data_IF_746999350543
#
_entry.id   IF_746999350543
#
_cell.length_a   1.000
_cell.length_b   1.000
_cell.length_c   1.000
_cell.angle_alpha   90.00
_cell.angle_beta   90.00
_cell.angle_gamma   90.00
#
_symmetry.space_group_name_H-M   'P 1'
#
loop_
_entity.id
_entity.type
_entity.pdbx_description
1 polymer ?
#
# COMPACT_ATOMS: atom_id res chain seq x y z
N UNK A 1 -2.64 16.14 -16.58
CA UNK A 1 -2.59 16.99 -15.30
C UNK A 1 -1.20 16.38 -14.42
N UNK A 2 -0.66 17.74 -13.98
CA UNK A 2 0.87 17.44 -13.62
C UNK A 2 1.03 17.08 -12.15
N UNK A 3 1.28 15.42 -12.04
CA UNK A 3 1.44 14.60 -10.64
C UNK A 3 1.86 15.94 -9.69
N UNK A 4 3.11 16.54 -10.29
CA UNK A 4 3.91 17.17 -9.24
C UNK A 4 3.16 18.64 -8.59
N UNK A 5 2.43 19.21 -9.61
CA UNK A 5 2.38 20.77 -9.49
C UNK A 5 0.36 20.15 -8.36
N UNK A 6 0.01 19.15 -8.48
CA UNK A 6 -1.22 18.95 -7.42
C UNK A 6 -0.35 18.47 -5.96
N UNK A 7 0.64 17.81 -5.73
CA UNK A 7 1.38 17.17 -4.27
C UNK A 7 1.53 18.37 -3.89
N UNK A 8 2.11 19.16 -4.48
CA UNK A 8 3.08 20.92 -4.06
C UNK A 8 2.17 21.91 -3.51
N UNK A 9 0.46 21.20 -3.78
CA UNK A 9 0.01 22.70 -3.10
C UNK A 9 -0.49 22.08 -1.77
N UNK A 10 -0.01 23.41 -0.95
CA UNK A 10 -0.53 23.45 0.69
C UNK A 10 -2.06 22.64 1.12
N UNK A 11 -2.77 22.77 0.10
CA UNK A 11 -3.88 22.49 0.37
C UNK A 11 -4.19 21.22 0.43
N UNK A 12 -3.38 20.55 -0.39
CA UNK A 12 -3.83 18.91 -0.49
C UNK A 12 -2.60 18.27 0.34
N UNK A 13 -1.62 19.04 0.55
CA UNK A 13 -0.93 18.54 1.99
C UNK A 13 -1.57 19.04 3.10
N UNK A 14 -2.05 19.69 3.04
CA UNK A 14 -3.04 20.33 4.44
C UNK A 14 -4.32 19.30 5.03
N UNK A 15 -5.26 18.68 3.64
CA UNK A 15 -6.34 17.89 3.89
C UNK A 15 -5.80 16.03 4.08
N UNK A 16 -4.99 15.89 3.51
CA UNK A 16 -3.82 15.08 3.82
C UNK A 16 -3.16 14.83 5.39
N UNK A 17 -3.07 15.63 5.92
CA UNK A 17 -2.51 15.59 7.13
C UNK A 17 -3.56 15.97 8.29
N UNK A 18 -4.89 16.27 8.00
CA UNK A 18 -6.24 16.03 8.40
C UNK A 18 -6.75 14.66 8.26
N UNK A 19 -6.76 14.07 7.16
CA UNK A 19 -7.22 12.82 6.68
C UNK A 19 -6.35 12.02 7.69
N UNK A 20 -4.65 11.88 7.38
CA UNK A 20 -3.70 10.81 8.14
C UNK A 20 -4.47 11.42 9.77
N UNK A 21 -4.18 12.15 10.78
CA UNK A 21 -4.64 12.45 11.66
C UNK A 21 -6.00 11.50 12.11
N UNK A 22 -7.13 11.90 11.19
CA UNK A 22 -7.95 11.06 11.05
C UNK A 22 -8.25 9.33 11.04
N UNK A 23 -7.44 9.44 10.69
CA UNK A 23 -6.62 7.68 10.40
C UNK A 23 -6.51 7.12 11.77
N UNK A 24 -5.25 8.18 12.33
CA UNK A 24 -4.73 7.28 13.20
C UNK A 24 -5.04 7.66 14.61
N UNK A 25 -6.55 8.33 14.67
CA UNK A 25 -7.51 8.38 15.84
C UNK A 25 -7.25 6.82 16.99
N UNK A 26 -7.23 7.13 18.00
CA UNK A 26 -7.55 5.85 18.92
C UNK A 26 -8.79 4.83 18.95
N UNK A 27 -9.60 5.58 18.18
CA UNK A 27 -11.20 4.99 17.94
C UNK A 27 -10.46 4.22 17.11
N UNK A 28 -10.28 4.55 15.75
CA UNK A 28 -10.03 3.57 14.36
C UNK A 28 -9.06 2.27 15.07
N UNK A 29 -7.97 2.71 15.73
CA UNK A 29 -7.22 1.47 16.47
C UNK A 29 -7.63 0.44 16.84
N UNK A 30 -8.81 1.23 17.66
CA UNK A 30 -9.42 -0.04 18.47
C UNK A 30 -10.60 -0.98 17.60
N UNK A 31 -11.35 -0.31 16.93
CA UNK A 31 -12.21 -0.86 15.74
C UNK A 31 -11.68 -1.49 14.56
N UNK A 32 -10.67 -0.91 14.06
CA UNK A 32 -10.03 -1.15 12.92
C UNK A 32 -8.66 -1.41 12.68
N UNK A 33 -7.94 -2.42 13.92
CA UNK A 33 -6.74 -2.26 14.18
C UNK A 33 -5.73 -2.84 12.65
N UNK A 34 -4.82 -1.97 12.22
CA UNK A 34 -4.02 -2.23 11.25
C UNK A 34 -3.61 -3.96 10.65
N UNK A 35 -3.13 -4.20 12.05
CA UNK A 35 -3.08 -5.80 12.04
C UNK A 35 -4.20 -7.14 12.22
N UNK A 36 -5.37 -6.18 12.31
CA UNK A 36 -6.62 -7.17 12.29
C UNK A 36 -6.72 -7.35 10.63
N UNK A 37 -6.31 -5.80 9.75
CA UNK A 37 -6.44 -5.67 8.23
C UNK A 37 -5.83 -6.48 7.49
N UNK A 38 -4.64 -6.20 8.11
CA UNK A 38 -3.12 -7.39 7.65
C UNK A 38 -3.53 -9.00 7.54
N UNK A 39 -3.91 -9.14 8.79
CA UNK A 39 -4.41 -10.54 8.73
C UNK A 39 -5.23 -11.38 7.52
N UNK A 40 -6.03 -10.20 6.81
CA UNK A 40 -6.96 -10.71 5.93
C UNK A 40 -6.14 -10.46 4.51
N UNK A 41 -5.19 -9.93 4.49
CA UNK A 41 -4.21 -9.89 3.40
C UNK A 41 -3.61 -11.18 3.16
N UNK A 42 -3.57 -11.77 1.66
CA UNK A 42 -2.53 -12.77 2.03
C UNK A 42 -0.88 -12.75 1.71
N UNK A 43 -0.45 -12.15 2.79
CA UNK A 43 1.14 -12.09 2.83
C UNK A 43 1.60 -13.20 4.18
N UNK A 44 2.41 -13.30 4.10
CA UNK A 44 3.26 -14.32 4.71
C UNK A 44 4.63 -13.72 5.71
N UNK A 45 5.74 -14.68 6.53
CA UNK A 45 6.75 -13.82 7.19
C UNK A 45 7.91 -14.13 6.21
N UNK A 46 8.64 -13.24 5.88
CA UNK A 46 9.98 -13.24 4.95
C UNK A 46 9.34 -12.84 3.83
N UNK A 47 8.19 -12.41 3.02
CA UNK A 47 7.99 -11.85 1.79
C UNK A 47 9.17 -10.63 1.54
N UNK A 48 8.64 -9.73 0.57
CA UNK A 48 8.93 -8.46 -0.27
C UNK A 48 7.60 -8.06 -0.48
N UNK A 49 7.58 -7.07 0.16
CA UNK A 49 5.95 -6.57 0.07
C UNK A 49 5.75 -5.13 0.24
N UNK A 50 5.34 -4.60 -1.32
CA UNK A 50 4.82 -3.01 -1.13
C UNK A 50 3.93 -2.69 -0.90
N UNK A 51 4.24 -1.80 0.04
CA UNK A 51 2.95 -0.74 0.50
C UNK A 51 2.59 0.44 -0.62
N UNK A 52 1.61 0.58 -1.20
CA UNK A 52 1.24 1.70 -1.42
C UNK A 52 0.53 2.71 -1.38
N UNK A 53 1.30 4.02 -0.79
CA UNK A 53 0.34 4.94 -0.60
C UNK A 53 0.54 5.04 1.01
N UNK A 54 1.89 4.86 1.92
CA UNK A 54 2.28 4.51 3.07
C UNK A 54 1.16 5.46 3.81
N UNK A 55 0.80 6.93 3.30
CA UNK A 55 0.80 7.87 4.16
C UNK A 55 1.55 8.12 5.65
N UNK A 56 1.04 8.11 6.65
CA UNK A 56 1.24 8.20 8.41
C UNK A 56 2.07 7.17 8.39
N UNK A 57 1.97 6.21 8.03
CA UNK A 57 2.27 4.70 8.53
C UNK A 57 1.38 3.94 9.36
N UNK A 58 0.32 4.18 8.98
CA UNK A 58 -0.71 3.44 9.90
C UNK A 58 -0.81 1.65 9.96
N UNK A 59 -0.42 1.60 8.63
CA UNK A 59 -0.12 -0.05 7.99
C UNK A 59 1.15 -0.48 8.26
N UNK A 60 2.36 0.32 7.86
CA UNK A 60 3.27 0.50 7.67
C UNK A 60 4.42 -0.15 9.09
N UNK A 61 4.43 -0.02 10.09
CA UNK A 61 4.94 -0.59 11.20
C UNK A 61 4.06 -2.01 11.32
N UNK A 62 3.09 -2.10 11.42
CA UNK A 62 2.48 -3.10 11.68
C UNK A 62 2.73 -4.32 10.25
N UNK A 63 2.67 -3.72 9.17
CA UNK A 63 3.46 -4.61 8.15
C UNK A 63 4.51 -5.50 7.79
N UNK A 64 5.52 -3.94 8.27
CA UNK A 64 6.77 -4.86 8.66
C UNK A 64 7.31 -5.81 10.03
N UNK A 65 6.20 -5.56 11.01
CA UNK A 65 6.51 -7.01 12.08
C UNK A 65 5.28 -8.02 11.51
N UNK A 66 4.71 -7.82 10.84
CA UNK A 66 4.17 -9.02 10.07
C UNK A 66 4.77 -10.29 9.56
N UNK A 67 5.72 -9.53 8.53
CA UNK A 67 6.66 -10.23 7.80
C UNK A 67 7.74 -10.54 8.26
N UNK A 68 8.03 -9.64 9.60
CA UNK A 68 8.97 -10.24 10.36
C UNK A 68 10.57 -9.73 9.75
N UNK A 69 12.00 -9.90 10.53
CA UNK A 69 12.95 -9.41 10.04
C UNK A 69 14.02 -10.14 8.99
N UNK A 70 13.19 -11.29 8.48
CA UNK A 70 13.71 -11.91 7.07
C UNK A 70 13.28 -11.71 5.82
N UNK A 71 11.99 -10.60 6.22
CA UNK A 71 11.26 -10.28 5.29
C UNK A 71 11.50 -9.03 4.43
N UNK A 72 11.18 -8.13 3.82
CA UNK A 72 11.46 -6.29 3.58
C UNK A 72 10.05 -5.82 3.00
N UNK A 73 9.48 -4.73 3.78
CA UNK A 73 8.56 -3.74 3.30
C UNK A 73 9.09 -2.78 2.60
N UNK A 74 8.92 -2.37 1.35
CA UNK A 74 8.97 -1.24 0.76
C UNK A 74 7.78 -0.34 0.70
N UNK A 75 7.55 1.18 1.89
CA UNK A 75 6.59 1.71 1.99
C UNK A 75 6.77 2.88 1.05
N UNK A 76 6.08 3.28 -0.22
CA UNK A 76 6.35 4.25 -0.77
C UNK A 76 5.16 4.96 -0.67
N UNK A 77 5.73 6.24 -1.14
CA UNK A 77 4.00 7.54 -0.98
C UNK A 77 5.00 8.49 -2.63
N UNK A 78 3.91 9.35 -3.06
CA UNK A 78 4.15 9.90 -3.86
C UNK A 78 4.32 11.28 -3.09
N UNK A 79 3.98 11.98 -1.69
CA UNK A 79 4.06 12.88 -0.82
C UNK A 79 5.54 12.79 0.02
N UNK A 80 6.48 13.90 -0.36
CA UNK A 80 7.28 14.23 0.77
C UNK A 80 7.15 13.70 2.37
N UNK A 81 6.08 14.92 2.45
CA UNK A 81 5.52 14.81 3.79
C UNK A 81 5.43 13.45 4.57
N UNK A 82 4.45 12.59 3.69
CA UNK A 82 4.05 10.83 4.42
C UNK A 82 5.82 10.13 4.24
N UNK A 83 7.12 10.68 3.35
CA UNK A 83 8.09 9.89 3.32
C UNK A 83 8.62 10.16 4.56
N UNK A 84 8.77 11.60 4.69
CA UNK A 84 9.12 12.31 6.30
C UNK A 84 8.95 11.86 7.57
N UNK A 85 7.64 11.44 7.62
CA UNK A 85 6.96 10.88 9.05
C UNK A 85 7.22 9.38 9.01
N UNK A 86 6.94 8.45 7.80
CA UNK A 86 6.94 7.47 8.28
C UNK A 86 8.74 6.80 8.38
N UNK A 87 9.56 7.42 7.82
CA UNK A 87 10.73 7.24 8.23
C UNK A 87 11.52 7.65 9.34
N UNK A 88 10.81 8.52 9.66
CA UNK A 88 10.81 9.13 11.39
C UNK A 88 10.16 7.78 12.04
N UNK A 89 9.05 7.30 12.15
CA UNK A 89 8.56 6.11 13.11
C UNK A 89 9.52 4.55 12.58
N UNK A 90 9.82 4.60 11.65
CA UNK A 90 10.60 3.41 11.16
C UNK A 90 11.97 3.15 12.28
N UNK A 91 12.65 4.56 12.13
CA UNK A 91 13.90 4.72 12.53
C UNK A 91 13.48 4.84 14.14
N UNK A 92 12.33 5.22 14.83
CA UNK A 92 12.09 5.38 15.95
C UNK A 92 11.98 4.09 16.92
N UNK A 93 10.93 3.08 15.47
CA UNK A 93 10.72 1.92 15.75
C UNK A 93 11.41 0.70 15.96
N UNK A 94 13.05 1.42 15.21
CA UNK A 94 14.31 0.83 14.98
C UNK A 94 13.67 -0.55 14.37
N UNK A 95 13.12 0.02 13.06
CA UNK A 95 12.78 -1.54 12.30
C UNK A 95 13.61 -1.25 11.37
N UNK A 96 14.50 -2.75 10.59
CA UNK A 96 15.50 -2.48 10.02
C UNK A 96 14.75 -3.03 8.11
N UNK A 97 13.91 -3.55 8.52
CA UNK A 97 13.41 -4.49 7.65
C UNK A 97 12.28 -3.47 6.45
N UNK A 98 12.70 -2.18 6.58
CA UNK A 98 11.56 -1.33 6.16
C UNK A 98 12.40 -0.14 5.47
N UNK A 99 12.30 -0.12 3.81
CA UNK A 99 12.97 0.86 2.85
C UNK A 99 11.19 1.56 2.64
N UNK A 100 11.60 3.02 3.20
CA UNK A 100 10.55 4.04 3.16
C UNK A 100 11.36 4.62 1.55
N UNK A 101 10.19 5.12 0.42
CA UNK A 101 10.79 4.99 -0.90
C UNK A 101 10.01 6.50 -1.24
N UNK A 102 9.60 7.53 -1.72
CA UNK A 102 9.14 8.65 -2.73
C UNK A 102 9.05 7.93 -3.86
N UNK A 103 7.94 7.52 -4.08
CA UNK A 103 7.88 7.16 -5.59
C UNK A 103 6.25 7.27 -6.40
N UNK A 104 6.02 7.05 -7.43
CA UNK A 104 4.70 6.95 -8.38
C UNK A 104 4.22 5.37 -8.21
N UNK A 105 2.91 5.50 -7.59
CA UNK A 105 3.07 3.88 -8.14
C UNK A 105 2.45 3.12 -9.47
N UNK A 106 2.00 3.94 -10.13
CA UNK A 106 2.07 4.05 -11.84
C UNK A 106 3.34 3.63 -12.57
N UNK A 107 4.50 3.94 -11.84
CA UNK A 107 5.82 4.09 -12.65
C UNK A 107 7.10 3.71 -11.20
N UNK A 108 6.87 2.51 -10.70
CA UNK A 108 7.22 2.32 -9.37
C UNK A 108 8.69 2.34 -9.33
N UNK A 109 9.27 2.37 -10.50
CA UNK A 109 10.86 2.20 -11.17
C UNK A 109 11.64 0.47 -9.89
N UNK A 110 10.69 -0.04 -9.72
CA UNK A 110 10.98 -1.19 -9.17
C UNK A 110 11.62 -2.49 -10.12
N UNK A 111 11.89 -3.19 -9.78
CA UNK A 111 12.93 -4.57 -10.75
C UNK A 111 11.12 -5.39 -11.15
N UNK A 112 10.91 -5.49 -12.16
CA UNK A 112 9.92 -6.87 -12.64
C UNK A 112 9.84 -7.86 -11.73
N UNK A 113 9.03 -8.58 -11.65
CA UNK A 113 8.77 -9.62 -10.62
C UNK A 113 9.39 -10.13 -9.34
N UNK A 114 9.92 -8.66 -8.61
CA UNK A 114 10.72 -8.21 -7.47
C UNK A 114 9.56 -8.31 -6.23
N UNK A 115 8.59 -8.50 -6.03
CA UNK A 115 7.71 -8.54 -5.16
C UNK A 115 6.62 -9.23 -5.21
N UNK A 116 6.50 -10.05 -3.81
CA UNK A 116 6.23 -11.21 -3.46
C UNK A 116 4.52 -10.78 -2.90
N UNK A 117 4.51 -9.50 -2.78
CA UNK A 117 2.60 -9.30 -2.30
C UNK A 117 2.82 -7.66 -2.52
N UNK A 118 1.83 -6.99 -3.00
CA UNK A 118 1.38 -5.18 -3.30
C UNK A 118 0.10 -5.29 -2.29
N UNK A 119 0.04 -4.23 -1.47
CA UNK A 119 -0.81 -3.75 -0.57
C UNK A 119 -1.52 -2.71 -1.10
N UNK A 120 -2.47 -2.21 -1.62
CA UNK A 120 -3.42 -1.36 -1.76
C UNK A 120 -4.67 -0.65 -1.12
N UNK A 121 -3.79 -0.48 0.33
CA UNK A 121 -4.82 -0.48 1.76
C UNK A 121 -5.51 1.13 1.79
N UNK A 122 -6.89 1.32 1.45
CA UNK A 122 -6.74 3.23 1.46
C UNK A 122 -6.70 4.03 0.68
N UNK A 123 -5.88 3.27 -0.78
CA UNK A 123 -5.22 4.70 -2.15
C UNK A 123 -6.01 4.33 -2.92
N UNK A 124 -7.14 3.17 -2.75
CA UNK A 124 -8.33 3.38 -4.37
C UNK A 124 -9.35 3.33 -3.97
N UNK A 125 -10.67 3.71 -4.79
CA UNK A 125 -10.29 4.50 -5.33
C UNK A 125 -9.74 6.39 -5.29
N UNK A 126 -8.75 6.59 -5.76
CA UNK A 126 -7.61 7.78 -6.21
C UNK A 126 -8.22 8.30 -7.32
N UNK A 127 -8.86 9.63 -7.60
CA UNK A 127 -8.44 10.35 -8.65
C UNK A 127 -7.57 10.06 -9.56
N UNK A 128 -6.21 10.22 -9.02
CA UNK A 128 -5.14 10.09 -9.44
C UNK A 128 -3.93 8.64 -9.17
N UNK A 129 -4.95 7.52 -9.22
CA UNK A 129 -4.44 6.28 -9.38
C UNK A 129 -5.32 5.25 -10.18
N UNK A 130 -5.52 6.32 -11.90
CA UNK A 130 -6.37 5.24 -12.45
C UNK A 130 -5.66 3.55 -12.40
N UNK A 131 -6.98 2.88 -12.57
CA UNK A 131 -6.45 1.31 -12.74
C UNK A 131 -5.67 1.02 -14.05
N UNK A 132 -6.37 1.38 -15.12
CA UNK A 132 -5.32 1.20 -16.60
C UNK A 132 -4.24 1.42 -16.40
N UNK A 133 -3.60 2.08 -16.01
CA UNK A 133 -1.85 2.54 -15.45
C UNK A 133 -1.29 1.71 -14.29
N UNK A 134 -2.33 1.66 -13.17
CA UNK A 134 -1.66 0.98 -11.53
C UNK A 134 -1.40 -0.14 -12.16
N UNK A 135 -2.72 -0.96 -12.67
CA UNK A 135 -2.62 -2.50 -12.39
C UNK A 135 -1.51 -2.97 -13.45
N UNK A 136 -1.25 -2.35 -14.31
CA UNK A 136 -0.11 -3.23 -15.60
C UNK A 136 1.27 -3.08 -14.67
N UNK A 137 1.49 -2.00 -13.60
CA UNK A 137 2.65 -1.73 -13.17
C UNK A 137 3.05 -2.21 -12.04
N UNK A 138 1.34 -3.03 -11.00
CA UNK A 138 1.24 -4.07 -10.37
C UNK A 138 1.71 -5.42 -10.23
N UNK A 139 1.57 -5.36 -11.41
CA UNK A 139 1.29 -6.54 -12.49
C UNK A 139 2.90 -7.13 -12.94
N UNK A 140 3.23 -6.01 -13.35
CA UNK A 140 4.99 -6.13 -13.66
C UNK A 140 5.40 -6.56 -12.85
N UNK A 141 5.77 -5.98 -11.33
CA UNK A 141 6.47 -6.26 -10.41
C UNK A 141 6.09 -7.21 -9.12
N UNK A 142 4.92 -7.50 -9.42
CA UNK A 142 4.36 -9.15 -8.57
C UNK A 142 5.33 -10.19 -9.25
N UNK A 143 5.89 -11.20 -8.51
CA UNK A 143 6.38 -12.14 -9.12
C UNK A 143 5.13 -13.25 -9.84
N UNK A 144 5.11 -13.92 -10.63
CA UNK A 144 3.89 -15.09 -10.59
C UNK A 144 3.27 -15.49 -9.52
N UNK A 145 2.37 -15.49 -9.92
CA UNK A 145 1.42 -16.00 -8.57
C UNK A 145 1.75 -15.57 -7.05
N UNK A 146 2.25 -13.59 -7.43
CA UNK A 146 2.51 -12.98 -6.24
C UNK A 146 1.07 -12.27 -5.59
N UNK A 147 0.82 -11.73 -4.89
CA UNK A 147 -0.57 -11.55 -4.26
C UNK A 147 -0.73 -9.94 -4.51
N UNK A 148 -1.82 -9.30 -5.01
CA UNK A 148 -2.36 -7.94 -4.55
C UNK A 148 -3.42 -8.18 -3.43
N UNK A 149 -3.16 -7.09 -2.53
CA UNK A 149 -4.15 -7.15 -1.55
C UNK A 149 -5.06 -6.08 -1.75
N UNK A 150 -6.42 -5.88 -1.68
CA UNK A 150 -7.27 -4.54 -1.89
C UNK A 150 -7.67 -4.56 -0.46
N UNK A 151 -7.94 -2.94 0.25
CA UNK A 151 -8.70 -3.17 1.10
C UNK A 151 -9.05 -1.38 1.38
N UNK A 152 -10.63 -0.85 2.13
CA UNK A 152 -11.55 -1.25 0.88
C UNK A 152 -11.43 -0.45 -0.43
N UNK A 153 -12.00 -0.66 -1.61
CA UNK A 153 -14.10 -0.83 -0.87
C UNK A 153 -13.83 -2.23 -2.49
N UNK A 154 -15.01 -2.70 -1.94
CA UNK A 154 -15.72 -4.21 -2.72
C UNK A 154 -16.12 -3.93 -4.07
N UNK A 155 -16.46 -3.29 -4.61
CA UNK A 155 -16.98 -2.76 -5.43
C UNK A 155 -15.85 -2.31 -6.68
N UNK A 156 -15.03 -2.41 -6.43
CA UNK A 156 -13.33 -2.09 -6.97
C UNK A 156 -13.14 -3.43 -7.47
N UNK A 157 -13.13 -4.62 -7.09
CA UNK A 157 -13.02 -6.05 -7.47
C UNK A 157 -13.86 -6.46 -8.80
N UNK A 158 -14.71 -5.95 -9.81
CA UNK A 158 -15.23 -6.25 -10.48
C UNK A 158 -13.90 -5.40 -11.72
N UNK A 159 -13.35 -4.22 -11.58
CA UNK A 159 -12.59 -3.02 -12.30
C UNK A 159 -11.20 -4.64 -12.46
N UNK A 160 -11.02 -4.49 -11.22
CA UNK A 160 -9.51 -5.24 -11.55
C UNK A 160 -9.54 -7.01 -12.15
N UNK A 161 -10.58 -7.54 -12.16
CA UNK A 161 -10.86 -8.47 -12.88
C UNK A 161 -11.23 -8.71 -14.33
N UNK A 162 -11.81 -7.52 -14.66
CA UNK A 162 -11.67 -6.95 -15.93
C UNK A 162 -10.72 -6.74 -16.69
N UNK A 163 -9.58 -6.26 -16.30
CA UNK A 163 -8.10 -6.44 -16.45
C UNK A 163 -7.33 -7.36 -17.01
N UNK A 164 -7.87 -8.34 -16.79
CA UNK A 164 -7.12 -9.50 -17.37
C UNK A 164 -5.91 -10.17 -16.58
N UNK A 165 -5.65 -8.87 -15.97
CA UNK A 165 -3.95 -9.25 -15.10
C UNK A 165 -4.08 -10.02 -14.03
N UNK A 166 -5.54 -9.89 -13.10
CA UNK A 166 -5.48 -10.68 -12.21
C UNK A 166 -6.45 -12.08 -11.87
N UNK A 167 -6.55 -12.76 -11.03
CA UNK A 167 -7.87 -13.78 -10.67
C UNK A 167 -8.03 -13.34 -9.06
N UNK A 168 -9.37 -13.58 -9.17
CA UNK A 168 -9.39 -13.40 -7.47
C UNK A 168 -9.21 -14.58 -7.08
N UNK A 169 -8.47 -14.19 -5.77
CA UNK A 169 -8.11 -15.51 -4.69
C UNK A 169 -9.27 -15.90 -3.35
N UNK A 170 -9.04 -14.69 -2.89
CA UNK A 170 -10.03 -15.03 -1.76
C UNK A 170 -10.34 -13.30 -1.12
N UNK A 171 -11.96 -13.45 -0.07
CA UNK A 171 -11.94 -12.24 0.88
C UNK A 171 -11.64 -12.67 1.70
N UNK A 172 -10.85 -12.17 3.41
CA UNK A 172 -10.71 -12.12 4.57
C UNK A 172 -10.41 -10.81 4.81
N UNK A 173 -11.24 -11.00 6.04
CA UNK A 173 -11.46 -10.08 7.25
C UNK A 173 -11.50 -8.73 6.27
N UNK A 174 -11.93 -7.95 5.56
CA UNK A 174 -12.80 -7.02 4.26
C UNK A 174 -11.52 -6.75 3.21
N UNK A 175 -10.54 -7.62 3.16
CA UNK A 175 -9.59 -7.87 2.23
C UNK A 175 -9.66 -8.44 1.31
N UNK A 176 -9.50 -7.85 -0.06
CA UNK A 176 -9.91 -8.37 -1.08
C UNK A 176 -8.34 -9.03 -1.66
N UNK A 177 -7.76 -10.29 -1.57
CA UNK A 177 -6.53 -10.66 -2.22
C UNK A 177 -6.75 -11.65 -4.00
N UNK A 178 -6.11 -10.93 -4.94
CA UNK A 178 -5.72 -11.49 -6.21
C UNK A 178 -4.32 -11.74 -6.01
N UNK A 179 -4.40 -12.60 -7.52
CA UNK A 179 -3.34 -13.29 -7.91
C UNK A 179 -3.19 -12.98 -9.24
N UNK A 180 -1.33 -12.35 -9.41
CA UNK A 180 -0.93 -12.35 -10.42
C UNK A 180 -1.34 -13.49 -11.44
N UNK A 181 -1.87 -13.23 -12.53
CA UNK A 181 -2.11 -14.12 -13.53
C UNK A 181 -0.92 -14.74 -14.47
#
# INVERSE_FOLDING_TARGET
>A
MNTEAFTNSRIVQLIFRVIGAAMESRFRYRFFGPMQILRGADIHSGQTVLEVGCGTGFFTLSAAQFIGDQGCLVAMDVLPASIEIVSKKVQTANLKNVRVVKGDAMNTMLDAESMDAVLLFGVIPAPMLPLNRLLPEMHRILKPGGTMAVWPPSWIRQSILRSGLFTYACKRNGVFNFRRS
#
